data_IF_761607152585
#
_entry.id   IF_761607152585
#
_cell.length_a   1.000
_cell.length_b   1.000
_cell.length_c   1.000
_cell.angle_alpha   90.00
_cell.angle_beta   90.00
_cell.angle_gamma   90.00
#
_symmetry.space_group_name_H-M   'P 1'
#
loop_
_entity.id
_entity.type
_entity.pdbx_description
1 polymer ?
#
# COMPACT_ATOMS: atom_id res chain seq x y z
N UNK A 1 19.84 9.88 8.48
CA UNK A 1 18.47 10.65 9.05
C UNK A 1 17.18 10.69 8.59
N UNK A 2 15.99 10.85 9.57
CA UNK A 2 14.56 10.62 9.28
C UNK A 2 14.51 12.33 8.83
N UNK A 3 13.20 12.27 7.74
CA UNK A 3 13.11 12.92 7.22
C UNK A 3 11.14 12.89 7.56
N UNK A 4 10.40 13.83 6.82
CA UNK A 4 9.06 14.07 6.39
C UNK A 4 8.45 12.81 5.70
N UNK A 5 9.56 12.40 4.82
CA UNK A 5 9.14 10.87 4.05
C UNK A 5 9.46 10.07 4.48
N UNK A 6 9.79 10.10 5.95
CA UNK A 6 9.88 8.55 6.56
C UNK A 6 8.71 8.99 7.65
N UNK A 7 7.89 9.62 7.34
CA UNK A 7 6.85 9.62 8.82
C UNK A 7 5.30 9.82 7.64
N UNK A 8 4.40 9.03 8.18
CA UNK A 8 2.95 9.15 8.12
C UNK A 8 1.92 9.81 8.27
N UNK A 9 0.67 9.99 7.69
CA UNK A 9 -0.37 10.03 8.73
C UNK A 9 -1.12 8.96 9.03
N UNK A 10 -0.98 7.86 7.80
CA UNK A 10 -1.15 6.36 8.19
C UNK A 10 -0.71 6.12 9.72
N UNK A 11 -1.65 6.08 10.29
CA UNK A 11 -1.36 5.20 12.22
C UNK A 11 -0.21 3.97 11.81
N UNK A 12 -0.35 3.48 10.88
CA UNK A 12 0.20 2.10 11.10
C UNK A 12 1.23 2.01 10.40
N UNK A 13 1.60 3.35 10.11
CA UNK A 13 2.88 3.40 9.41
C UNK A 13 3.88 4.37 10.12
N UNK A 14 4.37 3.36 11.42
CA UNK A 14 5.42 4.37 12.67
C UNK A 14 6.63 4.95 12.15
N UNK A 15 7.32 4.15 11.12
CA UNK A 15 8.28 4.87 10.68
C UNK A 15 9.09 4.24 9.46
N UNK A 16 9.51 4.88 8.29
CA UNK A 16 9.85 4.53 7.34
C UNK A 16 11.35 4.44 7.07
N UNK A 17 12.07 2.90 7.41
CA UNK A 17 13.43 2.56 7.76
C UNK A 17 14.14 2.31 6.13
N UNK A 18 13.04 1.92 5.55
CA UNK A 18 13.45 1.83 3.71
C UNK A 18 13.93 3.15 3.02
N UNK A 19 13.56 4.20 3.28
CA UNK A 19 13.93 5.31 2.77
C UNK A 19 14.47 6.48 3.18
N UNK A 20 16.11 6.02 4.21
CA UNK A 20 16.27 6.78 5.10
C UNK A 20 17.96 7.14 3.85
N UNK A 21 18.28 8.33 4.59
CA UNK A 21 19.50 8.88 3.95
C UNK A 21 20.36 8.81 4.79
N UNK A 22 21.67 8.44 4.21
CA UNK A 22 22.80 8.01 5.36
C UNK A 22 23.48 9.83 5.00
N UNK A 23 24.53 9.88 6.76
CA UNK A 23 25.25 11.10 7.05
C UNK A 23 26.30 10.51 7.70
N UNK A 24 27.20 11.26 7.15
CA UNK A 24 28.96 10.98 7.94
C UNK A 24 28.55 11.05 9.84
N UNK A 25 29.40 10.91 10.49
CA UNK A 25 29.67 10.57 11.74
C UNK A 25 29.51 11.87 11.74
N UNK A 26 30.40 12.90 11.53
CA UNK A 26 30.70 13.93 11.67
C UNK A 26 29.33 15.28 12.02
N UNK A 27 28.51 14.65 11.08
CA UNK A 27 27.36 15.57 11.01
C UNK A 27 26.77 15.03 12.09
N UNK A 28 26.69 13.63 12.74
CA UNK A 28 25.53 13.61 13.96
C UNK A 28 26.84 14.12 14.87
N UNK A 29 27.91 13.77 15.30
CA UNK A 29 28.29 14.48 16.61
C UNK A 29 28.15 16.26 16.66
N UNK A 30 27.89 16.40 15.45
CA UNK A 30 27.69 18.24 15.30
C UNK A 30 26.49 18.71 15.94
N UNK A 31 25.45 17.86 15.72
CA UNK A 31 24.10 17.72 16.48
C UNK A 31 23.25 16.76 17.24
N UNK A 32 24.01 16.48 18.74
CA UNK A 32 23.77 15.60 19.88
C UNK A 32 22.01 15.42 20.16
N UNK A 33 21.97 16.96 19.84
CA UNK A 33 20.45 17.17 20.47
C UNK A 33 19.43 16.48 19.46
N UNK A 34 20.03 15.81 18.14
CA UNK A 34 18.85 16.13 16.84
C UNK A 34 18.53 14.40 16.75
N UNK A 35 19.77 13.39 17.84
CA UNK A 35 19.98 12.21 17.65
C UNK A 35 18.59 11.25 18.61
N UNK A 36 17.62 10.94 17.84
CA UNK A 36 16.69 10.01 18.44
C UNK A 36 17.39 8.04 18.42
N UNK A 37 16.32 7.57 19.27
CA UNK A 37 17.01 6.14 19.88
C UNK A 37 15.27 5.53 19.87
N UNK A 38 15.51 4.41 20.47
CA UNK A 38 14.41 3.71 20.45
C UNK A 38 12.98 4.01 21.65
N UNK A 39 12.15 4.44 21.37
CA UNK A 39 10.88 4.83 22.27
C UNK A 39 11.03 6.59 21.95
N UNK A 40 11.71 7.00 21.30
CA UNK A 40 11.69 8.72 20.79
C UNK A 40 10.32 8.67 19.93
N UNK A 41 9.67 9.44 20.03
CA UNK A 41 8.77 9.69 19.11
C UNK A 41 9.59 11.24 18.18
N UNK A 42 8.89 11.33 17.05
CA UNK A 42 9.63 12.17 15.67
C UNK A 42 8.00 13.18 15.09
N UNK A 43 8.59 13.84 15.09
CA UNK A 43 7.32 15.15 14.47
C UNK A 43 7.55 15.72 13.69
N UNK A 44 6.62 16.15 12.64
CA UNK A 44 6.87 16.72 11.60
C UNK A 44 6.71 18.13 11.50
N UNK A 45 7.40 19.48 12.11
CA UNK A 45 7.57 21.03 12.21
C UNK A 45 7.32 21.63 11.07
N UNK A 46 7.38 21.19 10.02
CA UNK A 46 7.36 22.09 8.51
C UNK A 46 7.07 21.14 7.42
N UNK A 47 6.25 21.65 6.83
CA UNK A 47 5.56 20.80 5.32
C UNK A 47 4.28 20.11 5.84
N UNK A 48 4.75 18.50 5.48
CA UNK A 48 3.90 17.78 6.22
C UNK A 48 3.38 17.97 7.50
N UNK A 49 3.03 18.82 8.30
CA UNK A 49 2.57 19.30 9.71
C UNK A 49 1.85 17.79 10.31
N UNK A 50 1.25 17.71 11.03
CA UNK A 50 0.52 16.57 11.62
C UNK A 50 1.27 15.19 11.79
N UNK A 51 2.06 14.69 11.13
CA UNK A 51 2.84 13.74 10.97
C UNK A 51 3.82 13.27 12.00
N UNK A 52 3.50 12.30 12.34
CA UNK A 52 4.07 11.88 13.85
C UNK A 52 4.94 9.91 13.30
N UNK A 53 6.24 9.98 14.21
CA UNK A 53 6.37 8.55 13.96
C UNK A 53 6.87 8.35 15.45
N UNK A 54 7.31 6.84 15.85
CA UNK A 54 7.89 6.39 16.88
C UNK A 54 8.92 5.42 16.66
N UNK A 55 10.53 5.30 17.14
CA UNK A 55 11.42 4.73 17.08
C UNK A 55 11.03 3.50 17.39
N UNK A 56 10.95 2.20 17.04
CA UNK A 56 10.23 1.37 17.36
C UNK A 56 11.86 0.40 18.32
N UNK A 57 11.24 -0.27 19.19
CA UNK A 57 12.55 -1.39 19.77
C UNK A 57 13.40 -2.14 18.84
N UNK A 58 12.58 -2.09 17.76
CA UNK A 58 13.23 -3.39 17.08
C UNK A 58 14.14 -3.19 15.43
N UNK A 59 14.34 -1.44 15.92
CA UNK A 59 15.03 -0.69 14.95
C UNK A 59 16.19 -1.18 14.47
N UNK A 60 15.98 -0.99 12.83
CA UNK A 60 17.66 -1.70 12.39
C UNK A 60 18.72 -0.67 12.98
N UNK A 61 18.88 0.47 13.40
CA UNK A 61 20.06 1.71 13.92
C UNK A 61 20.09 1.76 15.40
N UNK A 62 20.64 1.92 16.15
CA UNK A 62 20.52 2.20 17.41
C UNK A 62 20.52 3.65 17.63
N UNK A 63 20.50 4.56 16.73
CA UNK A 63 20.61 5.80 16.63
C UNK A 63 20.19 6.62 15.01
N UNK A 64 19.02 7.35 15.39
CA UNK A 64 18.85 8.08 14.46
C UNK A 64 18.89 10.08 14.19
N UNK A 65 19.86 10.07 13.45
CA UNK A 65 19.64 11.82 13.24
C UNK A 65 17.85 12.16 12.30
N UNK A 66 17.54 13.54 13.52
CA UNK A 66 17.00 13.73 13.12
C UNK A 66 16.84 15.05 12.21
N UNK A 67 16.01 15.52 11.07
CA UNK A 67 16.31 16.59 9.97
C UNK A 67 15.91 17.99 10.44
N UNK A 68 16.37 19.28 10.54
CA UNK A 68 15.96 20.61 10.91
C UNK A 68 14.18 20.90 10.81
N UNK A 69 13.78 20.02 10.23
CA UNK A 69 12.19 19.80 10.14
C UNK A 69 11.26 19.14 10.34
N UNK A 70 12.08 18.31 11.61
CA UNK A 70 11.43 17.31 12.23
C UNK A 70 11.78 18.06 14.14
N UNK A 71 11.06 17.29 14.33
CA UNK A 71 10.96 17.78 16.37
C UNK A 71 11.26 16.13 16.64
N UNK A 72 12.49 16.14 17.74
CA UNK A 72 12.14 14.65 18.68
C UNK A 72 11.55 14.90 20.02
N UNK A 73 11.15 13.98 20.24
CA UNK A 73 10.15 14.01 21.85
C UNK A 73 10.33 12.70 22.37
N UNK A 74 11.12 12.60 23.50
CA UNK A 74 11.48 12.09 24.95
C UNK A 74 10.52 12.15 25.75
N UNK A 75 9.72 10.93 25.95
CA UNK A 75 8.78 10.68 27.45
C UNK A 75 9.48 10.11 28.20
N UNK A 76 8.64 10.39 29.18
CA UNK A 76 9.56 9.97 30.94
C UNK A 76 8.53 8.43 30.73
N UNK A 77 9.19 7.82 30.90
CA UNK A 77 8.31 5.90 30.89
C UNK A 77 7.78 5.99 32.23
N UNK A 78 8.27 6.69 33.35
CA UNK A 78 7.54 6.94 34.40
C UNK A 78 6.18 7.38 34.49
N UNK A 79 5.93 7.95 33.51
CA UNK A 79 4.35 8.86 33.30
C UNK A 79 3.73 8.63 32.10
N UNK A 80 4.40 7.88 30.86
CA UNK A 80 3.74 7.69 29.73
C UNK A 80 4.27 6.59 28.61
N UNK A 81 3.51 5.54 28.38
CA UNK A 81 3.90 4.82 27.22
C UNK A 81 4.25 5.33 26.03
N UNK A 82 5.57 5.30 25.47
CA UNK A 82 5.49 6.09 23.67
C UNK A 82 4.99 5.52 23.18
N UNK A 83 4.27 4.39 23.29
CA UNK A 83 3.31 4.15 22.04
C UNK A 83 1.93 4.35 22.20
N UNK A 84 1.47 4.48 23.07
CA UNK A 84 0.66 5.13 23.80
C UNK A 84 0.33 6.34 23.44
N UNK A 85 1.67 7.40 23.47
CA UNK A 85 1.37 8.87 23.42
C UNK A 85 1.72 8.84 21.22
N UNK A 86 2.04 8.31 20.62
CA UNK A 86 2.27 8.03 19.54
C UNK A 86 0.56 7.82 18.81
N UNK A 87 0.18 6.88 19.40
CA UNK A 87 -1.66 6.37 18.97
C UNK A 87 -2.24 7.54 19.32
N UNK A 88 -1.97 8.54 21.06
CA UNK A 88 -2.98 9.50 21.07
C UNK A 88 -2.46 10.89 19.77
N UNK A 89 -1.17 10.92 19.48
CA UNK A 89 -0.90 12.07 18.68
C UNK A 89 -1.43 12.17 17.01
N UNK A 90 -1.43 10.52 17.01
CA UNK A 90 -1.83 10.26 15.26
C UNK A 90 -3.18 10.25 15.42
N UNK A 91 -4.22 10.16 16.08
CA UNK A 91 -5.32 10.39 15.89
C UNK A 91 -5.94 11.93 15.01
N UNK A 92 -6.82 11.54 14.05
CA UNK A 92 -7.64 12.35 13.55
C UNK A 92 -7.58 13.84 13.93
N UNK A 93 -8.08 14.00 14.56
CA UNK A 93 -8.59 14.83 15.80
C UNK A 93 -7.80 15.69 16.17
N UNK A 94 -6.53 15.06 16.59
CA UNK A 94 -5.32 15.46 17.10
C UNK A 94 -4.64 16.46 15.53
N UNK A 95 -4.32 15.76 14.89
CA UNK A 95 -3.91 16.12 13.59
C UNK A 95 -4.28 17.10 13.13
N UNK A 96 -5.86 17.39 13.30
CA UNK A 96 -7.01 18.39 12.67
C UNK A 96 -6.46 19.47 13.75
N UNK A 97 -6.25 19.83 14.94
CA UNK A 97 -6.21 20.74 15.49
C UNK A 97 -4.56 20.96 15.67
N UNK A 98 -3.76 20.48 15.42
CA UNK A 98 -2.64 20.99 15.12
C UNK A 98 -2.42 21.77 13.81
N UNK A 99 -3.24 21.20 12.78
CA UNK A 99 -3.52 21.51 11.73
C UNK A 99 -4.08 23.18 11.60
N UNK A 100 -4.89 23.23 12.58
CA UNK A 100 -5.92 24.17 12.52
C UNK A 100 -4.81 25.63 13.81
N UNK A 101 -3.66 25.31 14.27
CA UNK A 101 -2.95 25.89 15.06
C UNK A 101 -1.39 26.33 14.42
N UNK A 102 -1.51 25.65 13.14
CA UNK A 102 -0.30 26.02 12.28
C UNK A 102 0.15 27.40 11.71
N UNK A 103 0.99 27.76 11.45
CA UNK A 103 1.88 28.86 11.46
C UNK A 103 2.52 28.58 9.89
N UNK A 104 2.27 30.40 9.07
CA UNK A 104 3.13 29.99 7.81
C UNK A 104 1.80 30.03 6.29
N UNK A 105 1.80 31.20 5.81
CA UNK A 105 0.58 30.85 4.81
C UNK A 105 1.12 30.12 3.73
N UNK A 106 2.66 29.88 3.37
CA UNK A 106 2.58 29.22 2.15
C UNK A 106 3.40 27.50 2.77
N UNK A 107 4.12 27.81 3.63
CA UNK A 107 4.53 26.61 4.29
C UNK A 107 4.19 26.41 5.86
N UNK A 108 2.83 25.66 5.84
CA UNK A 108 2.34 25.19 6.83
C UNK A 108 3.49 24.57 8.02
N UNK A 109 3.32 25.19 9.59
CA UNK A 109 4.73 24.92 10.46
C UNK A 109 4.24 25.19 11.72
N UNK A 110 4.50 23.86 13.06
CA UNK A 110 4.25 23.35 14.00
C UNK A 110 5.29 23.47 15.32
N UNK A 111 5.28 24.02 15.58
CA UNK A 111 6.95 24.87 16.50
C UNK A 111 6.89 23.98 17.87
N UNK A 112 7.66 23.91 18.65
CA UNK A 112 8.27 22.96 19.73
C UNK A 112 7.18 24.08 21.11
N UNK A 113 6.97 25.54 20.79
CA UNK A 113 5.93 25.96 21.63
C UNK A 113 4.90 26.20 22.05
N UNK A 114 4.13 25.37 20.78
CA UNK A 114 3.22 24.97 20.53
C UNK A 114 2.63 23.58 21.02
N UNK A 115 3.61 22.72 20.75
CA UNK A 115 3.54 21.70 20.95
C UNK A 115 3.81 21.01 22.36
N UNK A 116 4.34 21.79 23.24
CA UNK A 116 4.48 22.02 24.73
C UNK A 116 2.42 22.28 25.41
N UNK A 117 1.96 23.01 24.75
CA UNK A 117 0.59 23.57 24.96
C UNK A 117 -0.25 22.62 24.40
N UNK A 118 -0.15 21.28 23.68
CA UNK A 118 -0.94 20.43 23.18
C UNK A 118 -1.25 19.93 24.23
N UNK A 119 -2.46 19.26 24.95
CA UNK A 119 -3.13 18.74 25.84
C UNK A 119 -3.55 17.49 25.42
N UNK A 120 -2.77 16.26 26.58
CA UNK A 120 -3.01 14.88 25.91
C UNK A 120 -3.91 14.43 26.98
N UNK A 121 -5.28 13.33 26.88
CA UNK A 121 -5.67 12.77 28.07
C UNK A 121 -4.50 11.44 28.47
N UNK A 122 -4.02 11.67 29.69
CA UNK A 122 -2.68 10.39 30.01
C UNK A 122 -3.98 9.90 30.99
N UNK A 123 -4.68 8.47 30.83
CA UNK A 123 -4.98 7.37 31.70
C UNK A 123 -3.73 7.26 32.32
N UNK A 124 -4.00 5.97 33.62
CA UNK A 124 -2.69 5.38 34.26
C UNK A 124 -1.91 4.36 33.13
N UNK A 125 -1.15 3.98 34.01
CA UNK A 125 -0.02 3.65 33.22
C UNK A 125 -0.11 2.12 32.92
N UNK A 126 -1.23 1.18 33.19
CA UNK A 126 -1.56 0.20 32.96
C UNK A 126 -2.61 0.57 31.99
N UNK A 127 -3.40 1.28 32.26
CA UNK A 127 -4.32 1.43 30.89
C UNK A 127 -3.71 1.85 29.45
N UNK A 128 -2.82 2.32 29.73
CA UNK A 128 -1.90 3.07 28.29
C UNK A 128 -1.28 2.11 27.94
N UNK A 129 -0.97 0.90 29.05
CA UNK A 129 -0.24 0.05 28.25
C UNK A 129 -0.57 -0.99 27.66
N UNK A 130 -1.68 -1.44 27.90
CA UNK A 130 -2.90 -2.55 27.76
C UNK A 130 -3.32 -1.89 26.27
N UNK A 131 -3.68 -0.68 26.20
CA UNK A 131 -3.99 -0.02 24.70
C UNK A 131 -2.94 0.00 23.66
N UNK A 132 -1.67 0.27 24.22
CA UNK A 132 -0.65 0.77 22.97
C UNK A 132 -0.45 -1.21 22.93
N UNK A 133 -0.64 -2.40 23.76
CA UNK A 133 0.00 -3.92 23.45
C UNK A 133 -1.40 -4.16 22.23
N UNK A 134 -2.70 -3.48 22.33
CA UNK A 134 -3.74 -4.24 21.39
C UNK A 134 -3.23 -4.14 19.95
N UNK A 135 -3.36 -2.16 20.17
CA UNK A 135 -3.32 -1.49 18.76
C UNK A 135 -1.61 -2.18 18.16
N UNK A 136 -0.72 -2.06 19.07
CA UNK A 136 0.32 -2.37 18.91
C UNK A 136 0.74 -4.11 17.99
N UNK A 137 0.43 -5.06 18.87
CA UNK A 137 -0.31 -6.16 17.93
C UNK A 137 -0.67 -6.21 16.77
N UNK A 138 -1.90 -5.55 16.24
CA UNK A 138 -2.58 -5.47 15.11
C UNK A 138 -1.29 -4.44 14.18
N UNK A 139 -0.83 -3.61 14.37
CA UNK A 139 0.21 -2.77 13.63
C UNK A 139 0.99 -4.29 13.33
N UNK A 140 1.85 -4.72 14.09
CA UNK A 140 2.96 -5.37 14.17
C UNK A 140 2.60 -6.73 13.43
N UNK A 141 1.60 -7.18 13.23
CA UNK A 141 1.27 -8.16 12.46
C UNK A 141 0.64 -7.67 11.11
N UNK A 142 0.21 -6.35 10.88
CA UNK A 142 0.32 -6.06 9.47
C UNK A 142 1.63 -6.27 8.86
N UNK A 143 2.29 -5.41 9.70
CA UNK A 143 3.75 -5.27 9.31
C UNK A 143 4.57 -7.01 8.88
N UNK A 144 4.34 -7.97 10.01
CA UNK A 144 4.49 -9.38 9.91
C UNK A 144 3.96 -9.68 8.26
N UNK A 145 2.82 -9.75 8.20
CA UNK A 145 2.02 -9.90 6.57
C UNK A 145 2.74 -9.08 5.68
N UNK A 146 2.88 -8.08 5.88
CA UNK A 146 3.86 -7.09 4.85
C UNK A 146 5.10 -7.77 4.47
N UNK A 147 5.81 -8.37 4.86
CA UNK A 147 6.87 -8.83 4.88
C UNK A 147 7.07 -10.06 4.21
N UNK A 148 5.58 -11.35 4.87
CA UNK A 148 5.75 -11.92 3.87
C UNK A 148 4.95 -11.89 2.73
N UNK A 149 3.92 -11.36 2.40
CA UNK A 149 3.78 -10.75 1.37
C UNK A 149 5.08 -10.29 0.11
N UNK A 150 6.20 -9.43 0.95
CA UNK A 150 6.94 -9.28 0.29
C UNK A 150 8.12 -10.16 -0.23
N UNK A 151 8.17 -11.64 0.43
CA UNK A 151 8.61 -12.90 0.18
C UNK A 151 8.29 -13.57 -0.68
N UNK A 152 6.75 -13.90 -0.67
CA UNK A 152 5.79 -15.02 -1.62
C UNK A 152 5.88 -14.34 -2.78
N UNK A 153 5.82 -13.11 -2.82
CA UNK A 153 5.51 -12.34 -4.83
C UNK A 153 7.30 -12.73 -5.20
N UNK A 154 8.25 -12.54 -4.31
CA UNK A 154 9.80 -12.73 -5.22
C UNK A 154 9.97 -14.15 -4.99
N UNK A 155 9.55 -14.85 -4.44
CA UNK A 155 9.43 -16.58 -4.37
C UNK A 155 8.71 -16.61 -5.88
N UNK A 156 7.36 -16.29 -5.84
CA UNK A 156 6.99 -16.68 -7.22
C UNK A 156 7.29 -16.03 -8.31
N UNK A 157 7.74 -15.25 -8.48
CA UNK A 157 8.92 -14.30 -9.59
C UNK A 157 9.95 -15.00 -9.94
N UNK A 158 10.63 -15.81 -8.40
CA UNK A 158 12.06 -16.75 -9.18
C UNK A 158 11.52 -18.03 -9.43
N UNK A 159 10.30 -18.59 -9.22
CA UNK A 159 9.54 -19.97 -9.57
C UNK A 159 9.18 -19.58 -11.00
N UNK A 160 8.66 -18.59 -11.75
CA UNK A 160 8.31 -18.34 -12.92
C UNK A 160 9.60 -17.83 -13.89
N UNK A 161 10.30 -17.53 -13.44
CA UNK A 161 12.41 -17.07 -13.87
C UNK A 161 12.45 -19.08 -14.18
N UNK A 162 12.51 -19.19 -13.10
CA UNK A 162 13.14 -21.03 -13.30
C UNK A 162 11.64 -21.95 -14.30
N UNK A 163 10.90 -21.74 -14.10
CA UNK A 163 9.83 -22.65 -15.21
C UNK A 163 10.29 -22.00 -16.51
N UNK A 164 10.60 -20.73 -16.54
CA UNK A 164 10.25 -19.77 -18.15
C UNK A 164 11.78 -20.45 -19.07
N UNK A 165 12.82 -20.79 -18.02
CA UNK A 165 14.19 -20.79 -18.54
C UNK A 165 13.97 -22.22 -18.88
N UNK A 166 13.55 -23.18 -18.12
CA UNK A 166 13.37 -24.60 -18.27
C UNK A 166 12.58 -25.47 -19.68
N UNK A 167 11.00 -24.28 -19.56
CA UNK A 167 10.62 -24.31 -20.65
C UNK A 167 10.94 -24.58 -22.47
N UNK A 168 10.39 -25.68 -22.57
CA UNK A 168 10.50 -25.28 -24.24
C UNK A 168 9.71 -24.22 -24.76
N UNK A 169 9.57 -22.90 -25.09
CA UNK A 169 9.02 -21.98 -25.93
C UNK A 169 9.44 -22.15 -27.32
N UNK A 170 8.19 -20.79 -27.76
CA UNK A 170 8.10 -20.91 -29.54
C UNK A 170 7.48 -19.32 -29.09
N UNK A 171 8.06 -18.34 -30.09
CA UNK A 171 7.97 -17.35 -30.45
C UNK A 171 6.51 -17.24 -30.65
N UNK A 172 5.40 -16.50 -30.44
CA UNK A 172 3.91 -15.91 -30.81
C UNK A 172 3.61 -14.27 -30.59
N UNK A 173 2.79 -14.01 -30.99
CA UNK A 173 2.65 -12.34 -30.38
C UNK A 173 1.12 -12.78 -29.23
N UNK A 174 1.06 -11.60 -28.58
CA UNK A 174 -0.40 -11.73 -27.30
C UNK A 174 -1.20 -11.40 -27.80
N UNK A 175 -1.19 -11.71 -29.31
CA UNK A 175 -2.93 -11.42 -29.99
C UNK A 175 -2.82 -13.23 -30.20
N UNK A 176 -1.83 -13.93 -30.61
CA UNK A 176 -1.90 -15.38 -30.53
C UNK A 176 -2.63 -16.30 -29.43
N UNK A 177 -2.38 -15.44 -27.89
CA UNK A 177 -2.09 -16.06 -26.71
C UNK A 177 -3.17 -15.15 -25.64
N UNK A 178 -3.46 -13.70 -25.93
CA UNK A 178 -4.55 -13.55 -24.87
C UNK A 178 -5.20 -12.58 -25.84
N UNK A 179 -6.97 -12.89 -25.19
CA UNK A 179 -7.62 -11.59 -25.07
C UNK A 179 -7.60 -10.50 -24.29
N UNK A 180 -6.87 -9.50 -25.44
CA UNK A 180 -6.80 -7.88 -25.01
C UNK A 180 -8.50 -6.90 -25.35
N UNK A 181 -8.43 -6.72 -23.82
CA UNK A 181 -9.61 -5.58 -23.72
C UNK A 181 -8.97 -4.30 -22.89
N UNK A 182 -10.02 -3.73 -22.95
CA UNK A 182 -9.66 -2.20 -22.19
C UNK A 182 -10.84 -1.52 -21.51
N UNK A 183 -10.95 -0.83 -20.98
CA UNK A 183 -12.11 -0.03 -20.31
C UNK A 183 -12.72 1.43 -21.06
N UNK A 184 -13.71 2.34 -20.15
CA UNK A 184 -14.50 3.48 -20.72
C UNK A 184 -14.34 3.62 -19.37
N UNK A 185 -14.65 5.23 -19.42
CA UNK A 185 -15.25 6.20 -18.49
C UNK A 185 -16.74 6.81 -18.44
N UNK A 186 -17.62 5.97 -17.50
CA UNK A 186 -18.74 6.94 -17.59
C UNK A 186 -18.90 8.36 -17.73
N UNK A 187 -19.76 9.00 -17.96
CA UNK A 187 -20.35 10.46 -17.25
C UNK A 187 -19.74 10.80 -16.38
N UNK A 188 -18.78 11.56 -15.71
CA UNK A 188 -19.06 12.09 -14.67
C UNK A 188 -18.87 13.02 -13.51
N UNK A 189 -20.43 13.55 -14.52
CA UNK A 189 -21.00 14.77 -14.42
C UNK A 189 -22.77 13.89 -14.04
N UNK A 190 -22.78 13.08 -14.38
CA UNK A 190 -24.04 11.84 -14.03
C UNK A 190 -23.82 11.31 -12.95
N UNK A 191 -24.04 12.15 -11.53
CA UNK A 191 -24.64 11.38 -10.53
C UNK A 191 -25.09 9.72 -10.51
N UNK A 192 -26.04 9.21 -11.38
CA UNK A 192 -26.77 8.28 -11.31
C UNK A 192 -25.75 7.08 -12.21
N UNK A 193 -24.96 7.69 -12.21
CA UNK A 193 -23.59 6.51 -13.08
C UNK A 193 -22.15 5.87 -11.60
N UNK A 194 -22.48 6.29 -10.92
CA UNK A 194 -21.33 6.63 -9.66
C UNK A 194 -22.08 5.72 -8.54
N UNK A 195 -21.22 5.03 -7.78
CA UNK A 195 -22.11 4.82 -6.47
C UNK A 195 -22.61 3.56 -6.05
N UNK A 196 -22.41 2.97 -7.37
CA UNK A 196 -23.23 1.46 -7.46
C UNK A 196 -22.46 -0.02 -6.99
N UNK A 197 -23.12 -0.75 -7.44
CA UNK A 197 -22.14 -2.07 -6.70
C UNK A 197 -20.90 -2.46 -7.40
N UNK A 198 -20.91 -1.72 -8.79
CA UNK A 198 -19.41 -2.39 -9.56
C UNK A 198 -18.51 -1.44 -9.42
N UNK A 199 -17.41 -2.64 -9.08
CA UNK A 199 -15.73 -1.50 -8.80
C UNK A 199 -15.32 -0.88 -10.27
N UNK A 200 -15.02 -0.03 -10.00
CA UNK A 200 -14.81 0.68 -10.96
C UNK A 200 -13.12 1.00 -10.67
N UNK A 201 -12.20 0.58 -11.65
CA UNK A 201 -10.84 0.87 -11.27
C UNK A 201 -10.03 1.57 -12.25
N UNK A 202 -9.53 2.34 -11.80
CA UNK A 202 -8.20 3.34 -12.48
C UNK A 202 -7.04 3.18 -11.91
N UNK A 203 -5.95 3.66 -12.87
CA UNK A 203 -4.85 3.63 -12.29
C UNK A 203 -3.96 3.98 -10.85
N UNK A 204 -4.84 4.95 -10.29
CA UNK A 204 -4.24 5.12 -8.93
C UNK A 204 -4.86 4.04 -7.49
N UNK A 205 -5.61 3.08 -8.29
CA UNK A 205 -6.20 2.29 -7.29
C UNK A 205 -4.95 1.03 -7.52
N UNK A 206 -4.05 0.47 -8.63
CA UNK A 206 -3.56 -0.23 -8.81
C UNK A 206 -2.02 0.23 -8.27
N UNK A 207 -1.59 0.93 -8.44
CA UNK A 207 -0.61 1.92 -8.06
C UNK A 207 -0.22 2.10 -6.55
N UNK A 208 -1.41 2.09 -5.85
CA UNK A 208 -1.67 2.53 -4.49
C UNK A 208 -1.51 1.32 -3.85
N UNK A 209 -1.91 -0.46 -4.38
CA UNK A 209 -1.70 -1.86 -3.81
C UNK A 209 -0.19 -1.90 -3.12
N UNK A 210 -0.34 -2.56 -1.95
CA UNK A 210 1.15 -3.48 -1.48
C UNK A 210 1.33 -4.50 -2.41
N UNK A 211 0.82 -5.41 -2.70
CA UNK A 211 0.41 -6.17 -3.44
C UNK A 211 -0.45 -6.50 -4.63
N UNK A 212 -0.15 -7.29 -5.65
CA UNK A 212 -0.67 -7.35 -7.03
C UNK A 212 -1.95 -7.93 -6.94
N UNK A 213 -2.84 -7.90 -6.19
CA UNK A 213 -4.44 -8.36 -5.76
C UNK A 213 -5.32 -7.31 -5.49
N UNK A 214 -5.99 -6.85 -6.64
CA UNK A 214 -7.19 -5.68 -6.76
C UNK A 214 -8.39 -6.61 -6.03
N UNK A 215 -8.92 -6.18 -4.69
CA UNK A 215 -10.36 -6.73 -3.90
C UNK A 215 -11.48 -5.76 -4.45
N UNK A 216 -11.11 -4.48 -4.09
CA UNK A 216 -12.00 -2.96 -3.57
C UNK A 216 -11.51 -2.10 -4.85
N UNK A 217 -12.05 -1.24 -5.13
CA UNK A 217 -11.50 -0.16 -5.35
C UNK A 217 -12.15 1.47 -5.16
N UNK A 218 -11.60 2.63 -5.30
CA UNK A 218 -12.37 3.57 -4.65
C UNK A 218 -12.75 4.66 -5.24
N UNK A 219 -13.46 4.03 -6.37
CA UNK A 219 -14.84 4.53 -6.94
C UNK A 219 -15.91 3.18 -7.25
N UNK A 220 -16.84 3.18 -7.21
CA UNK A 220 -17.72 2.54 -8.34
C UNK A 220 -18.58 3.24 -8.80
N UNK A 221 -19.21 2.08 -9.86
CA UNK A 221 -20.16 2.70 -10.64
C UNK A 221 -21.76 1.60 -10.96
N UNK A 222 -22.80 2.51 -11.26
CA UNK A 222 -23.82 1.52 -11.39
C UNK A 222 -23.83 0.90 -12.62
N UNK A 223 -25.03 -0.20 -12.55
CA UNK A 223 -25.33 -0.75 -14.17
C UNK A 223 -25.77 0.05 -15.44
N UNK A 224 -25.98 1.07 -14.79
CA UNK A 224 -26.52 2.39 -16.15
C UNK A 224 -25.31 2.93 -16.81
N UNK A 225 -24.46 2.74 -15.17
CA UNK A 225 -23.09 3.45 -15.58
C UNK A 225 -22.21 2.84 -17.06
N UNK A 226 -22.37 1.38 -16.51
CA UNK A 226 -21.35 0.28 -16.95
C UNK A 226 -22.02 0.39 -18.60
N UNK A 227 -23.14 0.39 -18.11
CA UNK A 227 -23.59 0.41 -20.11
C UNK A 227 -23.72 1.64 -20.74
N UNK A 228 -23.36 3.00 -20.12
CA UNK A 228 -23.21 4.27 -20.85
C UNK A 228 -20.98 4.21 -21.19
N UNK A 229 -20.45 3.20 -21.06
CA UNK A 229 -19.14 3.92 -21.23
C UNK A 229 -18.93 2.46 -22.43
N UNK A 230 -17.68 2.14 -22.71
CA UNK A 230 -17.14 1.75 -23.17
C UNK A 230 -16.75 -0.06 -22.30
N UNK A 231 -16.62 0.38 -21.20
CA UNK A 231 -15.84 -0.80 -19.96
C UNK A 231 -16.99 -1.86 -20.19
N UNK A 232 -16.39 -2.86 -19.99
CA UNK A 232 -16.92 -4.59 -19.56
C UNK A 232 -16.88 -5.01 -18.44
N UNK A 233 -17.73 -5.58 -17.74
CA UNK A 233 -17.63 -6.18 -16.57
C UNK A 233 -16.62 -7.17 -16.76
N UNK A 234 -15.37 -6.95 -16.40
CA UNK A 234 -14.18 -8.07 -16.71
C UNK A 234 -14.50 -8.96 -15.19
N UNK A 235 -14.06 -10.28 -15.86
CA UNK A 235 -14.12 -11.47 -14.96
C UNK A 235 -13.06 -11.17 -13.58
N UNK A 236 -13.11 -12.25 -12.85
CA UNK A 236 -11.78 -12.86 -11.51
C UNK A 236 -11.01 -13.31 -12.23
N UNK A 237 -10.07 -12.90 -11.97
CA UNK A 237 -8.96 -13.42 -12.52
C UNK A 237 -8.00 -12.34 -13.58
N UNK A 238 -8.40 -11.75 -14.01
CA UNK A 238 -8.34 -10.95 -15.32
C UNK A 238 -7.46 -9.77 -14.75
N UNK A 239 -6.05 -10.01 -15.77
CA UNK A 239 -4.73 -8.90 -15.32
C UNK A 239 -5.29 -7.66 -15.74
N UNK A 240 -5.12 -6.62 -15.13
CA UNK A 240 -5.30 -5.65 -15.10
C UNK A 240 -3.82 -4.95 -15.18
N UNK A 241 -3.44 -4.12 -16.06
CA UNK A 241 -1.97 -3.54 -16.74
C UNK A 241 -2.19 -2.07 -16.99
N UNK A 242 -1.75 -1.32 -16.04
CA UNK A 242 -1.59 0.29 -16.26
C UNK A 242 -0.80 0.15 -17.85
N UNK A 243 -1.55 1.25 -18.75
CA UNK A 243 -0.89 1.48 -20.16
C UNK A 243 -0.57 2.96 -20.06
N UNK A 244 -0.73 3.65 -19.37
CA UNK A 244 -0.39 4.97 -19.31
C UNK A 244 -0.03 6.25 -18.07
N UNK A 245 1.07 6.62 -18.56
CA UNK A 245 1.43 7.21 -17.11
C UNK A 245 2.47 6.48 -16.34
N UNK A 246 2.07 5.57 -15.49
CA UNK A 246 2.76 4.51 -14.82
C UNK A 246 2.70 3.21 -15.53
N UNK A 247 3.22 3.10 -16.31
CA UNK A 247 2.96 1.83 -17.90
C UNK A 247 3.47 0.54 -16.89
N UNK A 248 2.78 -0.69 -16.61
CA UNK A 248 3.73 -1.60 -16.02
C UNK A 248 3.50 -2.12 -14.54
N UNK A 249 2.39 -1.32 -13.93
CA UNK A 249 1.77 -1.66 -12.88
C UNK A 249 0.26 -2.47 -12.75
N UNK A 250 0.71 -3.38 -12.10
CA UNK A 250 -0.24 -4.95 -12.34
C UNK A 250 -0.97 -4.85 -11.04
N UNK A 251 -2.71 -5.44 -11.22
CA UNK A 251 -3.70 -6.30 -10.69
C UNK A 251 -3.76 -7.47 -10.74
N UNK A 252 -3.93 -8.11 -10.11
CA UNK A 252 -5.40 -9.67 -10.27
C UNK A 252 -6.27 -9.31 -9.80
N UNK A 253 -7.26 -8.90 -10.68
CA UNK A 253 -8.51 -8.57 -10.52
C UNK A 253 -9.33 -9.96 -9.43
N UNK A 254 -9.79 -9.82 -8.09
CA UNK A 254 -9.88 -11.17 -7.00
C UNK A 254 -11.49 -10.62 -7.04
N UNK A 255 -12.04 -9.66 -8.02
CA UNK A 255 -13.64 -9.99 -8.23
C UNK A 255 -13.74 -9.14 -9.48
N UNK A 256 -14.82 -9.42 -10.01
CA UNK A 256 -15.51 -9.01 -11.56
C UNK A 256 -15.75 -7.08 -11.13
N UNK A 257 -15.33 -6.27 -12.45
CA UNK A 257 -14.28 -4.40 -12.00
C UNK A 257 -14.14 -4.55 -13.72
N UNK A 258 -14.99 -3.58 -13.35
CA UNK A 258 -14.99 -2.60 -14.87
C UNK A 258 -13.82 -1.40 -14.42
N UNK A 259 -13.12 -1.01 -15.51
CA UNK A 259 -12.13 -0.33 -15.59
C UNK A 259 -11.68 1.06 -16.59
N UNK A 260 -11.09 1.94 -16.44
CA UNK A 260 -11.40 3.02 -17.19
C UNK A 260 -9.82 3.14 -18.33
N UNK A 261 -10.17 3.77 -19.51
CA UNK A 261 -8.90 3.77 -20.20
C UNK A 261 -7.49 3.94 -20.24
N UNK A 262 -7.22 3.74 -18.75
CA UNK A 262 -6.21 4.05 -18.46
C UNK A 262 -5.22 2.52 -18.80
N UNK A 263 -6.03 1.28 -18.58
CA UNK A 263 -5.91 -0.26 -19.09
C UNK A 263 -5.86 -1.23 -20.25
N UNK A 264 -5.07 -1.82 -20.13
CA UNK A 264 -5.00 -2.86 -20.78
C UNK A 264 -5.47 -4.01 -19.95
N UNK A 265 -6.56 -4.84 -20.45
CA UNK A 265 -7.02 -6.06 -19.33
C UNK A 265 -6.40 -7.29 -20.46
N UNK A 266 -6.09 -8.44 -19.87
CA UNK A 266 -5.36 -9.31 -20.58
C UNK A 266 -6.05 -10.29 -19.51
N UNK A 267 -6.21 -11.48 -20.54
CA UNK A 267 -6.87 -12.72 -20.12
C UNK A 267 -6.62 -14.20 -20.98
N UNK A 268 -5.64 -14.89 -20.82
CA UNK A 268 -5.18 -15.71 -21.21
C UNK A 268 -6.23 -16.72 -21.86
N UNK A 269 -6.34 -16.71 -23.47
CA UNK A 269 -7.37 -17.99 -23.99
C UNK A 269 -7.07 -19.06 -23.68
N UNK A 270 -6.06 -19.71 -23.02
CA UNK A 270 -5.85 -20.85 -22.31
C UNK A 270 -5.95 -20.43 -20.91
N UNK A 271 -7.28 -21.21 -20.08
CA UNK A 271 -6.62 -20.47 -18.75
C UNK A 271 -6.17 -20.95 -18.01
N UNK A 272 -5.32 -22.32 -18.20
CA UNK A 272 -4.39 -22.82 -17.64
C UNK A 272 -3.18 -21.87 -17.46
N UNK A 273 -2.79 -21.14 -18.68
CA UNK A 273 -2.06 -20.19 -18.70
C UNK A 273 -2.01 -18.57 -18.21
N UNK A 274 -2.99 -18.62 -17.72
CA UNK A 274 -3.57 -17.62 -16.79
C UNK A 274 -2.52 -16.79 -15.74
N UNK A 275 -2.28 -17.53 -14.93
CA UNK A 275 -1.22 -17.48 -14.29
C UNK A 275 0.12 -17.53 -14.81
N UNK A 276 0.65 -18.25 -15.79
CA UNK A 276 1.76 -17.69 -16.33
C UNK A 276 2.04 -16.39 -17.37
N UNK A 277 1.27 -16.16 -17.85
CA UNK A 277 1.06 -14.60 -18.53
C UNK A 277 1.11 -13.28 -17.42
N UNK A 278 0.21 -13.84 -16.20
CA UNK A 278 0.75 -12.28 -15.26
C UNK A 278 2.70 -12.52 -14.97
N UNK A 279 2.97 -13.60 -15.09
CA UNK A 279 4.31 -13.25 -14.43
C UNK A 279 5.20 -13.12 -15.74
N UNK A 280 4.88 -13.11 -16.60
CA UNK A 280 5.39 -13.16 -18.06
C UNK A 280 5.18 -11.21 -18.31
N UNK A 281 3.98 -10.86 -18.41
CA UNK A 281 3.63 -9.52 -18.29
C UNK A 281 4.43 -8.89 -17.19
N UNK A 282 4.66 -8.97 -15.99
CA UNK A 282 5.37 -8.30 -15.15
C UNK A 282 6.81 -9.08 -15.27
N UNK A 283 7.32 -9.38 -16.11
CA UNK A 283 8.81 -10.02 -16.58
C UNK A 283 9.14 -8.55 -17.30
N UNK A 284 7.99 -8.21 -18.28
CA UNK A 284 8.43 -7.58 -19.49
C UNK A 284 8.10 -6.01 -19.84
N UNK A 285 8.14 -5.36 -18.44
CA UNK A 285 7.57 -3.91 -18.38
C UNK A 285 8.73 -2.65 -19.01
N UNK A 286 9.92 -3.06 -19.18
CA UNK A 286 10.79 -2.44 -20.23
C UNK A 286 10.54 -2.40 -21.78
N UNK A 287 10.36 -3.96 -22.10
CA UNK A 287 9.81 -4.28 -23.45
C UNK A 287 8.72 -2.99 -23.55
N UNK A 288 7.66 -2.99 -22.64
CA UNK A 288 6.35 -1.89 -22.73
C UNK A 288 6.63 -0.78 -22.86
N UNK A 289 7.67 -0.07 -21.94
CA UNK A 289 8.04 0.70 -21.92
C UNK A 289 8.58 1.11 -23.39
N UNK A 290 9.18 0.59 -23.83
CA UNK A 290 10.37 0.89 -25.30
C UNK A 290 9.65 0.64 -26.43
N UNK A 291 8.31 0.42 -25.96
CA UNK A 291 7.17 0.43 -27.26
C UNK A 291 5.99 1.67 -26.73
N UNK A 292 6.40 2.21 -25.83
CA UNK A 292 5.34 3.32 -25.73
C UNK A 292 5.39 4.16 -26.47
N UNK A 293 4.31 5.00 -26.63
CA UNK A 293 4.76 6.15 -27.71
C UNK A 293 4.08 7.40 -26.72
N UNK A 294 4.22 8.87 -27.05
CA UNK A 294 4.34 9.80 -26.47
C UNK A 294 5.15 11.01 -26.10
N UNK A 295 5.42 12.27 -26.26
CA UNK A 295 6.42 13.21 -25.50
C UNK A 295 5.91 13.45 -24.01
N UNK A 296 4.49 13.63 -23.82
CA UNK A 296 4.35 14.18 -22.61
C UNK A 296 4.08 13.39 -21.71
N UNK A 297 3.06 12.15 -22.78
CA UNK A 297 2.97 11.47 -21.68
C UNK A 297 2.54 9.70 -22.39
N UNK A 298 3.91 8.75 -22.00
CA UNK A 298 3.84 7.70 -22.45
C UNK A 298 2.73 6.61 -22.36
N UNK A 299 2.24 5.97 -23.58
CA UNK A 299 1.21 5.29 -23.61
C UNK A 299 1.52 4.11 -24.75
N UNK A 300 1.06 2.98 -23.98
CA UNK A 300 1.13 1.75 -24.60
C UNK A 300 -0.29 1.54 -25.57
N UNK A 301 -0.11 1.56 -26.64
CA UNK A 301 -1.57 0.91 -26.96
C UNK A 301 -2.27 -0.22 -27.38
N UNK A 302 -3.42 -0.80 -27.00
CA UNK A 302 -3.65 -2.12 -27.32
C UNK A 302 -3.17 -2.78 -28.23
N UNK A 303 -3.12 -2.23 -29.46
CA UNK A 303 -3.19 -2.49 -31.21
C UNK A 303 -1.38 -3.07 -30.95
N UNK A 304 -0.46 -2.01 -30.19
CA UNK A 304 0.81 -2.42 -30.21
C UNK A 304 1.33 -3.76 -29.28
N UNK A 305 0.40 -3.40 -27.95
CA UNK A 305 0.52 -4.46 -27.41
C UNK A 305 0.49 -6.44 -27.55
N UNK A 306 -0.81 -6.42 -28.44
CA UNK A 306 -1.10 -7.55 -29.15
C UNK A 306 -0.26 -7.63 -30.31
N UNK A 307 0.91 -7.13 -30.84
CA UNK A 307 2.22 -7.65 -31.89
C UNK A 307 3.51 -7.91 -30.73
N UNK A 308 3.24 -7.21 -30.00
CA UNK A 308 4.72 -7.36 -29.36
C UNK A 308 5.07 -9.21 -29.20
N UNK A 309 5.97 -9.59 -29.58
CA UNK A 309 6.90 -10.61 -29.70
C UNK A 309 6.43 -11.47 -28.18
N UNK A 310 6.09 -12.88 -27.87
CA UNK A 310 6.20 -13.61 -26.38
C UNK A 310 6.63 -14.85 -26.53
N UNK A 311 7.77 -15.09 -25.67
CA UNK A 311 7.80 -16.56 -25.49
C UNK A 311 7.00 -17.34 -25.04
N UNK A 312 5.97 -18.08 -25.53
CA UNK A 312 5.07 -18.98 -24.80
C UNK A 312 5.18 -20.49 -24.29
N UNK A 313 5.12 -21.08 -23.90
CA UNK A 313 5.04 -22.43 -23.26
C UNK A 313 4.32 -23.83 -24.26
N UNK A 314 4.98 -24.40 -24.82
CA UNK A 314 4.28 -25.38 -25.88
C UNK A 314 3.81 -26.71 -25.12
N UNK A 315 4.29 -26.83 -23.45
CA UNK A 315 3.99 -27.99 -23.18
C UNK A 315 2.69 -27.83 -21.64
N UNK A 316 1.81 -28.28 -22.10
CA UNK A 316 0.54 -28.17 -21.25
C UNK A 316 1.05 -28.65 -19.23
N UNK A 317 2.01 -29.67 -19.52
CA UNK A 317 2.76 -30.16 -18.57
C UNK A 317 3.67 -29.16 -17.21
N UNK A 318 4.39 -28.17 -18.30
CA UNK A 318 5.17 -27.15 -18.13
C UNK A 318 4.12 -26.07 -17.62
N UNK A 319 2.85 -25.89 -17.80
CA UNK A 319 2.00 -24.78 -16.59
C UNK A 319 1.32 -25.84 -15.97
N UNK A 320 0.73 -26.56 -15.70
CA UNK A 320 0.92 -27.66 -14.62
C UNK A 320 1.55 -27.53 -13.69
N UNK A 321 2.80 -27.89 -14.07
CA UNK A 321 3.67 -28.04 -13.00
C UNK A 321 4.28 -26.27 -11.89
N UNK A 322 3.76 -25.50 -12.90
CA UNK A 322 4.10 -24.04 -12.81
C UNK A 322 3.17 -23.82 -11.57
N UNK A 323 1.76 -23.93 -12.20
CA UNK A 323 0.19 -23.72 -11.43
C UNK A 323 0.19 -23.95 -10.14
N UNK A 324 0.62 -25.33 -10.26
CA UNK A 324 1.15 -26.19 -8.78
C UNK A 324 1.57 -25.64 -7.63
N UNK A 325 2.76 -25.21 -7.92
CA UNK A 325 4.05 -24.44 -7.39
C UNK A 325 3.53 -23.67 -7.37
N UNK A 326 2.99 -22.42 -8.24
CA UNK A 326 2.54 -20.49 -7.86
C UNK A 326 1.40 -20.34 -7.41
N UNK A 327 0.61 -21.18 -7.68
CA UNK A 327 -1.33 -20.48 -7.11
C UNK A 327 -1.35 -20.96 -5.64
N UNK A 328 -0.55 -21.59 -5.01
CA UNK A 328 -0.32 -21.39 -3.45
C UNK A 328 0.34 -20.13 -2.84
N UNK A 329 0.80 -19.74 -4.25
CA UNK A 329 1.94 -18.05 -3.06
C UNK A 329 0.57 -17.15 -3.81
N UNK A 330 0.13 -17.58 -4.63
CA UNK A 330 -1.05 -16.07 -5.08
C UNK A 330 -2.26 -16.22 -4.20
N UNK A 331 -2.13 -17.93 -4.20
CA UNK A 331 -3.79 -17.91 -2.95
C UNK A 331 -3.21 -17.28 -1.50
N UNK A 332 -2.35 -17.21 -0.98
CA UNK A 332 -1.10 -16.84 0.36
C UNK A 332 -1.42 -15.36 0.12
N UNK A 333 -1.39 -14.58 -0.84
CA UNK A 333 -1.59 -13.23 -1.67
C UNK A 333 -2.41 -12.75 -1.05
N UNK A 334 -3.21 -13.38 -1.56
CA UNK A 334 -4.56 -12.47 -1.88
C UNK A 334 -5.25 -12.77 -0.55
N UNK A 335 -5.49 -13.61 0.56
CA UNK A 335 -5.13 -14.13 1.58
C UNK A 335 -4.96 -12.74 2.90
N UNK A 336 -3.50 -12.81 2.93
CA UNK A 336 -2.49 -11.89 3.86
C UNK A 336 -3.35 -10.41 3.44
N UNK A 337 -3.64 -9.82 2.19
CA UNK A 337 -4.01 -8.54 1.43
C UNK A 337 -5.20 -8.48 2.38
N UNK A 338 -6.43 -9.56 2.46
CA UNK A 338 -7.38 -9.39 3.48
C UNK A 338 -7.66 -8.83 4.43
N UNK A 339 -6.52 -10.11 5.37
CA UNK A 339 -6.42 -9.87 6.46
C UNK A 339 -5.86 -8.46 7.01
N UNK A 340 -4.88 -7.80 6.07
CA UNK A 340 -4.11 -6.77 6.76
C UNK A 340 -5.63 -5.41 6.09
N UNK A 341 -6.49 -5.61 5.18
CA UNK A 341 -7.68 -4.85 5.37
C UNK A 341 -8.18 -5.18 6.50
N UNK A 342 -8.51 -5.89 6.66
CA UNK A 342 -9.05 -6.36 8.08
C UNK A 342 -8.98 -5.71 9.61
N UNK A 343 -7.35 -6.15 9.96
CA UNK A 343 -6.70 -5.88 10.73
C UNK A 343 -6.51 -4.37 10.82
N UNK A 344 -6.46 -3.44 9.95
CA UNK A 344 -6.53 -1.99 9.67
C UNK A 344 -8.11 -1.29 9.90
N UNK A 345 -8.81 -2.16 9.23
CA UNK A 345 -10.26 -1.74 9.75
C UNK A 345 -10.41 -1.91 11.02
N UNK A 346 -10.04 -3.09 11.91
CA UNK A 346 -10.45 -3.34 13.23
C UNK A 346 -9.40 -2.12 13.91
N UNK A 347 -8.17 -2.10 13.71
CA UNK A 347 -7.24 -0.96 14.13
C UNK A 347 -7.61 0.49 14.20
N UNK A 348 -8.65 0.96 13.49
CA UNK A 348 -9.05 2.37 12.96
C UNK A 348 -10.35 2.21 13.60
N UNK A 349 -11.37 1.17 13.83
CA UNK A 349 -12.49 1.38 14.57
C UNK A 349 -12.22 1.22 16.19
N UNK A 350 -10.89 0.77 16.45
CA UNK A 350 -10.85 0.54 18.32
C UNK A 350 -10.28 1.86 18.48
N UNK A 351 -9.12 2.28 17.46
CA UNK A 351 -8.71 3.12 18.34
C UNK A 351 -9.02 4.66 18.95
N UNK A 352 -9.98 5.10 18.15
CA UNK A 352 -10.59 6.41 19.01
C UNK A 352 -11.32 5.84 20.18
N UNK A 353 -12.17 4.53 20.18
CA UNK A 353 -12.82 3.95 21.36
C UNK A 353 -11.91 3.95 22.30
N UNK A 354 -10.95 3.28 22.49
CA UNK A 354 -9.66 3.43 23.60
C UNK A 354 -9.31 4.41 24.06
N UNK A 355 -8.80 5.53 23.37
CA UNK A 355 -8.83 6.95 23.04
C UNK A 355 -8.94 7.31 24.05
N UNK A 356 -10.34 7.19 24.00
CA UNK A 356 -11.77 7.92 24.33
C UNK A 356 -11.85 7.22 25.82
N UNK A 357 -11.60 6.12 25.74
CA UNK A 357 -11.98 5.26 27.30
C UNK A 357 -13.52 4.69 27.21
N UNK A 358 -14.53 4.97 25.87
CA UNK A 358 -15.66 4.60 25.57
C UNK A 358 -15.40 3.00 25.79
N UNK A 359 -14.29 2.16 25.26
CA UNK A 359 -14.22 0.85 25.13
C UNK A 359 -13.14 0.47 26.20
N UNK A 360 -12.86 -0.18 26.86
CA UNK A 360 -11.22 -0.93 27.82
C UNK A 360 -11.38 -2.17 27.10
N UNK A 361 -10.29 -2.54 26.95
CA UNK A 361 -9.18 -3.28 26.20
C UNK A 361 -10.16 -4.90 27.28
N UNK A 362 -10.24 -4.64 28.32
CA UNK A 362 -10.91 -6.05 28.55
C UNK A 362 -12.27 -6.34 28.25
N UNK A 363 -12.89 -5.62 27.42
CA UNK A 363 -14.02 -5.72 26.76
C UNK A 363 -13.76 -5.35 25.34
N UNK A 364 -12.66 -5.63 24.95
CA UNK A 364 -12.35 -6.28 23.93
C UNK A 364 -12.07 -7.36 23.53
N UNK A 365 -11.49 -7.97 24.58
CA UNK A 365 -10.76 -9.62 24.60
C UNK A 365 -11.88 -10.27 24.98
N UNK A 366 -12.85 -9.78 26.14
CA UNK A 366 -14.09 -10.56 26.02
C UNK A 366 -14.76 -10.84 24.43
N UNK A 367 -15.38 -9.95 23.96
CA UNK A 367 -15.60 -9.69 22.93
C UNK A 367 -14.92 -10.62 21.38
N UNK A 368 -13.53 -10.80 21.88
CA UNK A 368 -13.18 -11.42 20.94
C UNK A 368 -12.91 -13.07 20.98
N UNK A 369 -13.24 -13.57 22.21
CA UNK A 369 -13.44 -14.90 22.63
C UNK A 369 -14.87 -15.60 22.49
N UNK A 370 -15.84 -15.17 22.02
CA UNK A 370 -16.87 -15.04 21.67
C UNK A 370 -17.04 -15.58 20.05
#
# INVERSE_FOLDING_TARGET
MIRGSNLSLDVGSRLDERSLVFVGADVAEKHPRSIARAGDLVFTSWGTVGQVGIIPADSRFSEYLVSNKQMRLTVDPGRVSPLFLYYQLSQQQVVEQILGEAIGSSIPGFNLGQLRQLKVCLPDLATQADIADVLGALDDKIAANERVLDSVLALAHLHFAQASREAQREWLTYDDVVEVQGGGTPRTDIPEYWEGPIRWATPTDVTALKAPVLFETGRTITEAGLSACSSQLHEPTSILMTSRATIGAFAWAARPVAVNQGFIVAKAKDPMAQLWLFFEMQSRVDDYLAHANGATFLELSRSTFKRLPVAWPTSPSTLERFNRTVQPLLDLTAALVQENERLTATRDALLPELMSGRLTVDAVRDRASM
#
